data_IF_000601138364
#
_entry.id   IF_000601138364
#
_cell.length_a   1.000
_cell.length_b   1.000
_cell.length_c   1.000
_cell.angle_alpha   90.00
_cell.angle_beta   90.00
_cell.angle_gamma   90.00
#
_symmetry.space_group_name_H-M   'P 1'
#
loop_
_entity.id
_entity.type
_entity.pdbx_description
1 polymer ?
#
# COMPACT_ATOMS: atom_id res chain seq x y z
N UNK A 1 -1.97 0.85 21.09
CA UNK A 1 -1.42 -0.06 20.62
C UNK A 1 -2.11 -1.47 19.92
N UNK A 2 -2.39 -2.23 20.81
CA UNK A 2 -3.59 -3.16 21.00
C UNK A 2 -4.98 -2.92 20.41
N UNK A 3 -5.53 -1.70 21.42
CA UNK A 3 -6.99 -1.34 21.23
C UNK A 3 -7.11 -1.18 19.32
N UNK A 4 -6.51 -0.19 18.81
CA UNK A 4 -6.30 0.41 17.54
C UNK A 4 -6.48 -1.11 16.19
N UNK A 5 -5.69 -2.21 17.14
CA UNK A 5 -5.34 -3.01 15.95
C UNK A 5 -6.32 -4.15 15.80
N UNK A 6 -7.21 -4.10 17.30
CA UNK A 6 -8.81 -4.64 17.19
C UNK A 6 -9.53 -3.94 17.00
N UNK A 7 -9.48 -2.53 16.97
CA UNK A 7 -10.67 -2.01 16.20
C UNK A 7 -11.03 -2.19 14.57
N UNK A 8 -9.37 -2.13 14.15
CA UNK A 8 -9.21 -2.66 12.15
C UNK A 8 -9.51 -3.98 11.92
N UNK A 9 -9.16 -5.06 13.01
CA UNK A 9 -9.87 -6.31 12.61
C UNK A 9 -11.30 -6.56 12.52
N UNK A 10 -11.54 -5.56 13.68
CA UNK A 10 -13.68 -5.47 13.80
C UNK A 10 -13.89 -4.73 12.27
N UNK A 11 -13.06 -3.43 12.12
CA UNK A 11 -14.00 -3.23 10.86
C UNK A 11 -13.25 -3.83 9.33
N UNK A 12 -12.72 -4.64 9.30
CA UNK A 12 -12.19 -5.28 8.46
C UNK A 12 -13.12 -6.79 8.24
N UNK A 13 -13.10 -7.09 9.73
CA UNK A 13 -14.24 -8.50 9.58
C UNK A 13 -15.72 -7.46 9.35
N UNK A 14 -16.15 -6.92 9.88
CA UNK A 14 -17.65 -6.49 9.39
C UNK A 14 -17.63 -6.21 7.76
N UNK A 15 -16.98 -5.65 7.49
CA UNK A 15 -16.55 -5.13 5.71
C UNK A 15 -16.63 -6.24 4.90
N UNK A 16 -15.50 -7.35 5.46
CA UNK A 16 -15.85 -8.41 4.66
C UNK A 16 -17.34 -9.69 4.67
N UNK A 17 -17.62 -9.65 5.89
CA UNK A 17 -18.73 -9.96 6.70
C UNK A 17 -19.93 -9.15 5.85
N UNK A 18 -19.75 -8.29 5.33
CA UNK A 18 -21.17 -7.12 4.56
C UNK A 18 -20.95 -7.11 3.04
N UNK A 19 -19.52 -7.65 2.79
CA UNK A 19 -19.54 -7.75 0.86
C UNK A 19 -19.66 -9.16 0.62
N UNK A 20 -19.04 -10.40 1.30
CA UNK A 20 -19.19 -11.47 0.86
C UNK A 20 -20.64 -12.08 1.16
N UNK A 21 -21.50 -12.39 -0.17
CA UNK A 21 -22.40 -13.17 0.54
C UNK A 21 -22.22 -14.73 0.40
N UNK A 22 -23.25 -15.17 1.31
CA UNK A 22 -23.43 -16.93 1.48
C UNK A 22 -22.52 -17.70 0.34
N UNK A 23 -23.25 -17.32 -0.64
CA UNK A 23 -22.53 -18.29 -2.06
C UNK A 23 -21.23 -17.87 -2.37
N UNK A 24 -20.96 -16.44 -2.10
CA UNK A 24 -19.36 -16.57 -2.27
C UNK A 24 -18.37 -16.94 -1.35
N UNK A 25 -18.80 -17.31 0.28
CA UNK A 25 -18.24 -17.95 1.51
C UNK A 25 -17.69 -18.99 0.84
N UNK A 26 -19.50 -19.87 0.94
CA UNK A 26 -19.12 -21.32 0.15
C UNK A 26 -17.95 -21.28 -1.57
N UNK A 27 -17.73 -20.20 -2.10
CA UNK A 27 -16.74 -20.92 -3.15
C UNK A 27 -14.88 -20.88 -2.86
N UNK A 28 -15.06 -20.11 -1.92
CA UNK A 28 -13.74 -19.87 -0.71
C UNK A 28 -13.33 -21.15 0.33
N UNK A 29 -14.41 -21.59 0.22
CA UNK A 29 -14.32 -22.93 1.28
C UNK A 29 -13.18 -23.91 0.76
N UNK A 30 -12.09 -24.15 1.25
CA UNK A 30 -11.49 -25.91 0.81
C UNK A 30 -12.40 -26.47 0.22
N UNK A 31 -12.29 -26.84 -0.71
CA UNK A 31 -12.93 -28.49 -1.30
C UNK A 31 -12.18 -29.91 -0.07
N UNK A 32 -13.60 -29.42 0.45
CA UNK A 32 -13.20 -31.03 1.16
C UNK A 32 -12.32 -32.08 0.97
N UNK A 33 -10.93 -32.59 1.57
CA UNK A 33 -10.18 -33.74 1.17
C UNK A 33 -10.57 -34.92 0.80
N UNK A 34 -10.79 -34.98 -0.25
CA UNK A 34 -10.52 -36.31 -0.73
C UNK A 34 -9.02 -36.49 -0.65
N UNK A 35 -9.01 -37.65 -0.10
CA UNK A 35 -7.04 -38.56 0.16
C UNK A 35 -6.72 -38.53 -1.01
N UNK A 36 -5.73 -38.00 -1.71
CA UNK A 36 -4.66 -38.65 -2.74
C UNK A 36 -3.78 -37.12 -2.82
N UNK A 37 -2.21 -37.46 -2.24
CA UNK A 37 -1.27 -36.60 -2.05
C UNK A 37 -0.88 -36.19 -3.64
N UNK A 38 -1.37 -37.11 -4.67
CA UNK A 38 -1.32 -36.32 -6.16
C UNK A 38 -1.81 -34.63 -6.75
N UNK A 39 -2.68 -34.67 -6.14
CA UNK A 39 -3.53 -33.46 -6.27
C UNK A 39 -3.33 -31.94 -5.36
N UNK A 40 -2.35 -31.95 -4.75
CA UNK A 40 -1.50 -31.26 -4.20
C UNK A 40 -0.19 -30.70 -4.70
N UNK A 41 0.21 -31.84 -5.16
CA UNK A 41 1.27 -32.02 -5.73
C UNK A 41 1.26 -31.16 -7.57
N UNK A 42 0.21 -30.98 -8.24
CA UNK A 42 -0.40 -31.16 -9.47
C UNK A 42 -0.77 -29.55 -9.25
N UNK A 43 -1.41 -29.20 -7.98
CA UNK A 43 -2.01 -27.66 -7.78
C UNK A 43 -0.90 -27.41 -7.23
N UNK A 44 0.53 -27.28 -6.81
CA UNK A 44 1.74 -26.78 -5.88
C UNK A 44 2.50 -26.41 -7.88
N UNK A 45 2.51 -27.53 -8.15
CA UNK A 45 3.30 -27.43 -9.92
C UNK A 45 2.43 -26.51 -10.76
N UNK A 46 1.00 -26.09 -10.58
CA UNK A 46 0.22 -25.44 -11.48
C UNK A 46 0.89 -23.71 -11.03
N UNK A 47 0.58 -23.81 -9.71
CA UNK A 47 1.02 -22.44 -9.20
C UNK A 47 2.23 -21.99 -9.41
N UNK A 48 2.82 -22.48 -9.17
CA UNK A 48 4.83 -22.54 -9.29
C UNK A 48 5.02 -22.06 -10.64
N UNK A 49 4.37 -22.61 -12.09
CA UNK A 49 3.73 -22.55 -13.34
C UNK A 49 3.56 -20.81 -13.58
N UNK A 50 2.47 -20.44 -13.18
CA UNK A 50 1.93 -19.17 -12.70
C UNK A 50 2.63 -17.99 -12.41
N UNK A 51 3.02 -18.25 -10.86
CA UNK A 51 3.53 -17.23 -10.19
C UNK A 51 5.35 -17.03 -11.50
N UNK A 52 5.81 -17.93 -11.89
CA UNK A 52 6.97 -17.78 -13.07
C UNK A 52 6.59 -16.94 -14.19
N UNK A 53 5.31 -16.88 -14.40
CA UNK A 53 4.30 -16.33 -15.60
C UNK A 53 4.64 -14.75 -15.25
N UNK A 54 3.97 -15.11 -14.27
CA UNK A 54 3.38 -13.21 -13.79
C UNK A 54 4.79 -12.25 -13.30
N UNK A 55 6.17 -13.21 -12.89
CA UNK A 55 7.39 -12.24 -12.69
C UNK A 55 7.91 -11.51 -13.99
N UNK A 56 7.50 -12.51 -15.04
CA UNK A 56 7.95 -12.41 -16.80
C UNK A 56 6.41 -11.02 -16.98
N UNK A 57 5.67 -11.21 -16.59
CA UNK A 57 4.86 -9.79 -17.11
C UNK A 57 4.86 -8.68 -17.13
N UNK A 58 5.78 -7.78 -17.77
CA UNK A 58 5.98 -6.36 -17.80
C UNK A 58 5.10 -5.73 -16.69
N UNK A 59 3.70 -5.82 -17.12
CA UNK A 59 3.04 -5.01 -16.05
C UNK A 59 2.60 -4.89 -14.48
N UNK A 60 2.72 -6.63 -14.08
CA UNK A 60 2.79 -7.00 -13.14
C UNK A 60 3.73 -6.48 -12.00
N UNK A 61 5.29 -6.63 -12.92
CA UNK A 61 6.38 -6.33 -12.40
C UNK A 61 6.45 -4.37 -12.22
N UNK A 62 5.98 -3.59 -13.23
CA UNK A 62 5.75 -2.48 -12.24
C UNK A 62 4.53 -1.54 -11.36
N UNK A 63 4.06 -2.59 -11.82
CA UNK A 63 3.04 -2.16 -10.33
C UNK A 63 3.50 -2.74 -9.43
N UNK A 64 4.22 -3.75 -8.75
CA UNK A 64 4.91 -4.62 -7.42
C UNK A 64 5.93 -3.40 -7.71
N UNK A 65 6.68 -3.37 -8.35
CA UNK A 65 7.82 -1.50 -8.12
C UNK A 65 6.82 -0.56 -7.40
N UNK A 66 6.02 -0.13 -8.12
CA UNK A 66 5.08 0.71 -7.43
C UNK A 66 4.52 0.77 -5.95
N UNK A 67 4.34 -0.70 -6.08
CA UNK A 67 3.32 -0.79 -4.41
C UNK A 67 4.62 -0.84 -3.95
N UNK A 68 5.65 -1.44 -3.89
CA UNK A 68 7.25 -1.84 -2.94
C UNK A 68 7.51 0.27 -2.73
N UNK A 69 7.30 0.74 -3.79
CA UNK A 69 7.61 2.55 -3.17
C UNK A 69 6.21 3.00 -1.94
N UNK A 70 5.00 2.31 -2.13
CA UNK A 70 4.16 2.95 -0.74
C UNK A 70 4.51 2.11 0.43
N UNK A 71 4.99 0.73 0.07
CA UNK A 71 5.51 0.18 1.16
C UNK A 71 6.24 0.34 2.11
N UNK A 72 7.57 1.49 1.16
CA UNK A 72 8.21 1.61 2.00
C UNK A 72 8.00 3.22 2.79
N UNK A 73 7.40 3.99 1.73
CA UNK A 73 6.73 5.26 2.52
C UNK A 73 5.74 4.69 4.25
N UNK A 74 4.60 3.76 3.40
CA UNK A 74 4.27 3.32 5.41
C UNK A 74 5.53 2.80 6.24
N UNK A 75 6.07 1.64 5.90
CA UNK A 75 6.92 1.41 6.72
C UNK A 75 7.76 1.75 7.45
N UNK A 76 8.48 3.33 6.49
CA UNK A 76 9.23 4.56 6.84
C UNK A 76 8.27 5.39 8.39
N UNK A 77 7.05 5.19 7.92
CA UNK A 77 6.44 6.35 9.02
C UNK A 77 6.40 5.33 10.46
N UNK A 78 6.08 3.85 10.59
CA UNK A 78 6.00 3.17 11.36
C UNK A 78 7.18 2.72 12.03
N UNK A 79 8.24 2.73 11.59
CA UNK A 79 9.75 2.67 11.76
C UNK A 79 10.54 4.08 12.50
N UNK A 80 10.46 5.21 11.87
CA UNK A 80 10.87 5.89 12.18
C UNK A 80 10.22 7.60 12.24
N UNK A 81 9.15 7.25 12.41
CA UNK A 81 8.17 8.90 12.00
C UNK A 81 7.99 9.29 13.59
N UNK A 82 8.15 8.30 14.63
CA UNK A 82 8.00 8.83 16.30
C UNK A 82 9.64 9.14 16.13
N UNK A 83 10.42 8.25 15.96
CA UNK A 83 12.10 8.85 16.14
C UNK A 83 12.35 9.96 15.80
N UNK A 84 11.96 10.59 14.33
CA UNK A 84 12.24 11.64 13.38
C UNK A 84 11.52 12.82 14.27
N UNK A 85 10.13 13.04 14.61
CA UNK A 85 9.84 14.01 15.30
C UNK A 85 10.51 14.12 16.94
N UNK A 86 10.87 13.17 17.95
CA UNK A 86 11.32 13.52 18.76
C UNK A 86 12.87 14.28 18.70
N UNK A 87 13.66 13.53 17.85
CA UNK A 87 15.10 13.75 17.76
C UNK A 87 15.57 15.20 16.86
N UNK A 88 14.20 15.36 15.25
CA UNK A 88 14.32 16.57 14.51
C UNK A 88 13.19 17.51 15.20
N UNK A 89 12.53 17.37 16.35
CA UNK A 89 11.59 18.92 16.77
C UNK A 89 11.03 18.86 17.75
N UNK A 90 12.43 17.52 18.55
CA UNK A 90 12.34 18.31 20.24
C UNK A 90 10.71 17.26 20.83
N UNK A 91 9.98 16.58 20.15
CA UNK A 91 8.56 16.27 20.66
C UNK A 91 8.79 15.83 21.87
N UNK A 92 8.19 15.19 22.91
CA UNK A 92 7.84 14.42 23.47
C UNK A 92 7.30 13.23 23.06
N UNK A 93 7.94 11.78 23.69
CA UNK A 93 7.29 10.34 23.35
C UNK A 93 6.25 10.46 23.01
N UNK A 94 4.86 11.22 23.77
CA UNK A 94 3.86 11.50 24.09
C UNK A 94 3.12 11.96 22.66
N UNK A 95 3.90 13.56 22.22
CA UNK A 95 3.70 13.99 21.12
C UNK A 95 3.59 13.39 19.92
N UNK A 96 5.21 12.93 19.88
CA UNK A 96 5.85 11.85 18.90
C UNK A 96 4.25 10.87 18.50
N UNK A 97 3.76 10.41 18.81
CA UNK A 97 2.86 9.32 19.14
C UNK A 97 1.35 9.64 18.57
N UNK A 98 1.35 10.66 19.30
CA UNK A 98 -0.06 11.60 18.48
C UNK A 98 -0.05 11.78 17.30
N UNK A 99 1.30 12.47 16.89
CA UNK A 99 1.89 12.45 15.72
C UNK A 99 1.88 11.29 14.53
N UNK A 100 1.98 10.30 14.89
CA UNK A 100 1.63 8.79 14.43
C UNK A 100 0.34 8.87 14.39
N UNK A 101 0.02 8.88 15.14
CA UNK A 101 -1.51 8.86 15.00
C UNK A 101 -2.10 9.53 14.28
N UNK A 102 -1.89 10.86 14.03
CA UNK A 102 -2.12 11.99 12.64
C UNK A 102 -2.07 11.05 11.77
N UNK A 103 -0.68 10.75 11.28
CA UNK A 103 -0.31 9.66 10.14
C UNK A 103 -1.30 8.44 9.61
N UNK A 104 -1.87 8.03 10.99
CA UNK A 104 -2.83 6.89 10.20
C UNK A 104 -4.29 7.65 10.27
N UNK A 105 -4.37 8.64 10.52
CA UNK A 105 -5.79 8.87 10.52
C UNK A 105 -6.03 9.49 9.19
N UNK A 106 -4.96 10.34 9.27
CA UNK A 106 -5.41 10.94 7.33
C UNK A 106 -4.52 9.59 6.56
N UNK A 107 -4.57 8.92 6.69
CA UNK A 107 -4.24 7.32 5.50
C UNK A 107 -5.42 6.95 5.54
N UNK A 108 -6.27 6.89 6.73
CA UNK A 108 -7.64 6.30 7.05
C UNK A 108 -8.84 6.52 5.95
N UNK A 109 -9.16 8.44 6.36
CA UNK A 109 -9.58 9.20 5.89
C UNK A 109 -9.64 8.80 4.54
N UNK A 110 -8.78 8.90 3.75
CA UNK A 110 -8.27 8.75 2.60
C UNK A 110 -8.61 7.28 1.98
N UNK A 111 -8.60 6.45 2.46
CA UNK A 111 -8.61 5.39 2.33
C UNK A 111 -10.19 4.88 1.95
N UNK A 112 -10.78 5.49 2.70
CA UNK A 112 -12.56 5.41 3.21
C UNK A 112 -12.98 6.19 1.88
N UNK A 113 -12.52 7.65 2.06
CA UNK A 113 -12.79 8.04 0.64
C UNK A 113 -12.72 7.88 -0.82
N UNK A 114 -11.63 6.82 -0.68
CA UNK A 114 -11.09 6.34 -2.07
C UNK A 114 -12.07 5.86 -3.34
N UNK A 115 -13.50 4.90 -3.01
CA UNK A 115 -14.12 4.66 -3.69
C UNK A 115 -14.29 5.73 -4.91
N UNK A 116 -15.03 6.76 -3.98
CA UNK A 116 -15.81 8.05 -4.37
C UNK A 116 -14.64 8.93 -5.24
N UNK A 117 -13.25 9.04 -4.56
CA UNK A 117 -12.34 10.02 -5.24
C UNK A 117 -11.91 8.94 -6.81
N UNK A 118 -11.65 7.81 -6.61
CA UNK A 118 -11.40 6.89 -7.94
C UNK A 118 -12.32 7.11 -8.87
N UNK A 119 -13.58 7.02 -8.79
CA UNK A 119 -14.76 7.37 -9.82
C UNK A 119 -14.81 8.67 -10.20
N UNK A 120 -14.06 9.73 -9.63
CA UNK A 120 -14.22 11.08 -10.07
C UNK A 120 -12.89 11.38 -11.16
N UNK A 121 -11.46 10.68 -10.54
CA UNK A 121 -10.37 11.20 -11.32
C UNK A 121 -9.48 9.72 -11.97
N UNK A 122 -10.28 8.51 -11.25
CA UNK A 122 -9.62 7.52 -12.02
C UNK A 122 -8.02 7.17 -11.10
N UNK A 123 -7.93 5.71 -10.80
CA UNK A 123 -6.72 5.08 -10.50
C UNK A 123 -5.73 5.87 -10.51
N UNK A 124 -5.03 6.13 -12.01
CA UNK A 124 -3.79 6.97 -12.54
C UNK A 124 -3.40 8.14 -11.68
N UNK A 125 -4.45 8.80 -11.66
CA UNK A 125 -4.36 10.03 -10.90
C UNK A 125 -4.38 10.42 -9.81
N UNK A 126 -5.20 9.37 -9.49
CA UNK A 126 -5.18 9.54 -7.96
C UNK A 126 -4.38 9.00 -7.36
N UNK A 127 -3.08 7.70 -7.63
CA UNK A 127 -2.09 7.70 -7.29
C UNK A 127 -0.81 8.52 -7.28
N UNK A 128 -1.18 9.63 -8.43
CA UNK A 128 0.04 10.40 -9.03
C UNK A 128 -0.05 11.36 -7.76
N UNK A 129 -1.46 11.65 -7.70
CA UNK A 129 -1.95 13.16 -6.29
C UNK A 129 -1.30 12.04 -5.43
N UNK A 130 -1.55 11.55 -4.58
CA UNK A 130 -1.44 10.82 -3.09
C UNK A 130 0.52 10.73 -3.08
N UNK A 131 0.84 10.25 -4.04
CA UNK A 131 2.38 10.02 -3.90
C UNK A 131 3.40 11.20 -4.13
N UNK A 132 2.70 12.54 -5.06
CA UNK A 132 3.41 13.59 -4.97
C UNK A 132 3.24 14.06 -3.18
N UNK A 133 1.90 14.12 -2.84
CA UNK A 133 1.50 14.50 -1.55
C UNK A 133 2.55 13.63 -0.15
N UNK A 134 2.66 12.26 -0.63
CA UNK A 134 3.49 11.63 -0.29
C UNK A 134 5.49 12.31 -0.38
N UNK A 135 5.89 12.64 -1.39
CA UNK A 135 7.23 13.35 -1.35
C UNK A 135 6.90 14.69 -0.95
N UNK A 136 5.91 15.44 -1.19
CA UNK A 136 5.84 16.39 -0.36
C UNK A 136 5.82 16.84 1.44
N UNK A 137 5.25 15.48 1.49
CA UNK A 137 5.34 14.98 3.22
C UNK A 137 6.31 14.75 3.58
N UNK A 138 6.88 14.03 3.04
CA UNK A 138 8.73 13.63 3.62
C UNK A 138 9.68 14.38 3.57
N UNK A 139 9.68 14.89 2.47
CA UNK A 139 10.78 16.38 2.25
C UNK A 139 10.27 17.41 3.49
N UNK A 140 8.62 17.72 3.94
CA UNK A 140 8.46 18.90 5.02
C UNK A 140 8.61 18.16 6.16
N UNK A 141 8.57 16.92 6.49
CA UNK A 141 8.87 16.30 7.40
C UNK A 141 10.69 16.18 7.94
N UNK A 142 11.29 16.16 6.78
CA UNK A 142 12.91 16.00 6.13
C UNK A 142 13.77 17.51 6.98
N UNK A 143 12.56 18.46 6.28
CA UNK A 143 13.55 19.80 6.16
C UNK A 143 12.56 21.12 6.62
N UNK A 144 11.35 21.19 7.13
CA UNK A 144 10.75 22.06 7.64
C UNK A 144 11.32 22.71 9.08
N UNK A 145 11.51 23.91 8.79
CA UNK A 145 12.48 25.02 9.80
C UNK A 145 11.61 24.97 11.11
N UNK A 146 10.19 24.52 11.09
CA UNK A 146 9.42 24.30 12.09
C UNK A 146 8.44 23.06 12.21
N UNK A 147 7.75 23.18 13.55
CA UNK A 147 7.35 21.82 13.98
C UNK A 147 6.08 21.80 13.31
N UNK A 148 5.28 22.93 13.42
CA UNK A 148 3.93 23.34 12.44
C UNK A 148 3.99 22.32 11.14
N UNK A 149 4.96 23.02 10.29
CA UNK A 149 5.15 22.32 9.12
C UNK A 149 5.26 20.98 9.08
N UNK A 150 6.20 20.33 9.71
CA UNK A 150 6.93 18.89 10.23
C UNK A 150 4.81 18.04 10.01
N UNK A 151 4.41 18.72 10.68
CA UNK A 151 2.88 18.02 11.51
C UNK A 151 2.15 18.18 9.90
N UNK A 152 2.36 19.26 9.28
CA UNK A 152 1.44 19.87 8.21
C UNK A 152 2.01 18.35 6.70
N UNK A 153 3.53 18.24 7.10
CA UNK A 153 3.92 17.02 6.06
C UNK A 153 3.76 15.68 6.80
N UNK A 154 3.67 15.39 7.87
CA UNK A 154 3.03 14.23 8.77
C UNK A 154 1.25 13.65 8.31
N UNK A 155 0.51 14.29 7.60
CA UNK A 155 -0.67 14.62 7.01
C UNK A 155 -0.33 14.35 5.90
N UNK A 156 0.20 15.05 4.92
CA UNK A 156 0.77 14.90 3.64
C UNK A 156 0.94 13.59 3.46
N UNK A 157 1.60 13.42 4.11
CA UNK A 157 2.69 11.84 4.09
C UNK A 157 1.67 10.94 4.10
N UNK A 158 0.92 10.74 5.13
CA UNK A 158 -0.19 10.05 6.18
C UNK A 158 -1.33 9.66 4.44
N UNK A 159 -1.82 10.60 4.34
CA UNK A 159 -2.44 11.00 2.87
C UNK A 159 -1.85 10.04 1.18
N UNK A 160 -0.51 10.54 1.22
CA UNK A 160 0.28 9.79 0.16
C UNK A 160 0.67 8.36 0.39
N UNK A 161 0.30 7.78 1.54
CA UNK A 161 0.50 6.53 2.01
C UNK A 161 -0.20 5.55 1.52
N UNK A 162 -1.25 6.18 1.11
CA UNK A 162 -3.13 5.49 1.59
C UNK A 162 -3.66 4.70 0.22
N UNK A 163 -3.17 4.68 -0.59
CA UNK A 163 -3.95 4.35 -1.94
C UNK A 163 -2.86 3.18 -2.54
N UNK A 164 -1.21 3.57 -2.72
CA UNK A 164 -0.59 2.46 -3.28
C UNK A 164 -0.54 0.89 -3.83
N UNK A 165 -1.03 0.36 -2.60
CA UNK A 165 -1.39 -1.39 -1.92
C UNK A 165 -2.78 -1.88 -2.21
N UNK A 166 -3.73 -0.82 -1.93
CA UNK A 166 -5.08 -1.22 -2.92
C UNK A 166 -5.38 -1.24 -4.02
N UNK A 167 -4.81 -0.22 -4.67
CA UNK A 167 -5.29 0.39 -5.97
C UNK A 167 -4.60 -0.63 -6.61
N UNK A 168 -2.90 -0.86 -6.17
CA UNK A 168 -2.27 -1.72 -6.94
C UNK A 168 -2.56 -3.25 -7.08
N UNK A 169 -2.84 -4.09 -5.72
CA UNK A 169 -3.64 -4.86 -5.83
C UNK A 169 -4.85 -5.28 -6.63
N UNK A 170 -5.68 -4.17 -6.66
CA UNK A 170 -6.69 -4.07 -7.48
C UNK A 170 -6.72 -4.19 -8.84
N UNK A 171 -5.47 -3.38 -9.55
CA UNK A 171 -4.80 -3.03 -11.07
C UNK A 171 -4.39 -4.61 -11.29
N UNK A 172 -4.58 -5.53 -10.26
CA UNK A 172 -3.79 -7.12 -10.57
C UNK A 172 -4.71 -7.85 -10.72
N UNK A 173 -5.61 -7.84 -9.88
CA UNK A 173 -6.76 -8.66 -9.80
C UNK A 173 -8.04 -8.67 -11.18
N UNK A 174 -7.67 -8.71 -12.25
CA UNK A 174 -8.43 -8.44 -13.51
C UNK A 174 -8.84 -9.66 -14.34
N UNK A 175 -8.24 -10.61 -13.88
CA UNK A 175 -7.96 -12.27 -14.81
C UNK A 175 -8.17 -13.25 -13.25
N UNK A 176 -9.06 -13.77 -12.92
CA UNK A 176 -9.09 -14.75 -11.60
C UNK A 176 -8.04 -15.90 -11.11
N UNK A 177 -7.60 -16.21 -12.92
CA UNK A 177 -6.59 -17.51 -12.93
C UNK A 177 -5.74 -16.67 -12.33
N UNK A 178 -5.21 -15.96 -12.88
CA UNK A 178 -3.92 -15.07 -12.54
C UNK A 178 -3.36 -14.55 -11.52
N UNK A 179 -4.35 -13.81 -10.88
CA UNK A 179 -4.79 -13.25 -9.99
C UNK A 179 -3.62 -13.28 -8.61
N UNK A 180 -3.87 -14.82 -7.97
CA UNK A 180 -3.05 -15.22 -6.78
C UNK A 180 -1.57 -15.37 -7.21
N UNK A 181 -1.42 -15.77 -8.50
CA UNK A 181 0.09 -15.53 -8.64
C UNK A 181 0.47 -14.11 -8.97
N UNK A 182 -0.13 -12.91 -9.41
CA UNK A 182 0.04 -11.59 -9.50
C UNK A 182 0.48 -11.01 -8.32
N UNK A 183 -0.54 -11.16 -6.88
CA UNK A 183 -0.82 -10.61 -5.80
C UNK A 183 0.78 -11.17 -4.85
N UNK A 184 0.84 -12.79 -5.61
CA UNK A 184 2.35 -13.28 -4.63
C UNK A 184 3.96 -12.65 -5.17
N UNK A 185 3.88 -12.26 -6.44
CA UNK A 185 4.84 -11.18 -6.87
C UNK A 185 4.59 -9.87 -6.31
N UNK A 186 3.83 -9.28 -6.03
CA UNK A 186 3.47 -7.97 -5.61
C UNK A 186 3.77 -7.83 -3.68
N UNK A 187 3.29 -8.88 -3.16
CA UNK A 187 3.40 -9.26 -1.58
C UNK A 187 5.17 -9.09 -1.72
N UNK A 188 5.76 -10.29 -2.39
CA UNK A 188 6.94 -10.66 -2.50
C UNK A 188 7.76 -9.36 -2.48
N UNK A 189 7.72 -8.62 -3.38
CA UNK A 189 8.74 -7.19 -3.35
C UNK A 189 8.15 -6.25 -2.66
N UNK A 190 6.82 -6.20 -2.26
CA UNK A 190 6.83 -5.05 -0.98
C UNK A 190 6.98 -6.22 0.64
N UNK A 191 7.10 -7.09 0.90
CA UNK A 191 7.96 -7.53 1.86
C UNK A 191 9.51 -7.74 2.15
N UNK A 192 10.13 -7.58 0.88
CA UNK A 192 11.61 -7.58 0.36
C UNK A 192 11.89 -5.99 1.00
N UNK A 193 11.06 -5.17 0.17
CA UNK A 193 11.56 -3.83 0.34
C UNK A 193 11.16 -3.64 2.30
N UNK A 194 10.14 -4.26 2.61
CA UNK A 194 9.95 -3.87 3.94
C UNK A 194 11.04 -4.52 4.98
N UNK A 195 11.90 -5.42 4.35
CA UNK A 195 12.85 -6.22 5.33
C UNK A 195 14.12 -5.45 5.51
N UNK A 196 14.66 -4.66 3.76
CA UNK A 196 15.56 -4.25 3.60
C UNK A 196 15.45 -2.55 3.84
N UNK A 197 14.38 -2.05 4.10
CA UNK A 197 14.29 -1.06 4.23
C UNK A 197 14.81 0.15 5.07
N UNK A 198 14.57 -0.57 6.40
CA UNK A 198 14.88 -0.18 7.50
C UNK A 198 16.23 0.22 7.78
N UNK A 199 17.29 -1.21 7.64
CA UNK A 199 18.57 -1.04 7.87
C UNK A 199 19.04 -0.15 6.81
N UNK A 200 18.51 0.10 5.52
CA UNK A 200 19.30 1.29 4.65
C UNK A 200 18.83 2.59 4.91
N UNK A 201 17.53 2.50 5.70
CA UNK A 201 17.25 3.96 6.21
C UNK A 201 18.27 4.56 7.59
N UNK A 202 18.26 3.50 8.76
CA UNK A 202 19.34 3.22 9.38
C UNK A 202 20.95 3.64 9.14
N UNK A 203 21.70 3.04 8.35
CA UNK A 203 22.57 3.69 7.91
C UNK A 203 22.62 5.01 7.58
N UNK A 204 21.49 5.41 6.85
CA UNK A 204 21.49 6.81 6.53
C UNK A 204 21.30 7.88 7.59
N UNK A 205 20.72 7.56 8.43
CA UNK A 205 20.32 8.15 9.54
C UNK A 205 21.66 8.39 10.70
N UNK A 206 22.24 7.19 10.85
CA UNK A 206 23.45 7.88 11.77
C UNK A 206 24.78 9.21 10.83
N UNK A 207 24.42 9.02 9.43
CA UNK A 207 25.60 9.95 9.14
C UNK A 207 24.70 11.27 9.23
N UNK A 208 23.35 11.70 9.15
CA UNK A 208 22.29 12.99 9.25
C UNK A 208 21.39 12.99 9.72
N UNK A 209 21.52 12.54 11.07
CA UNK A 209 19.79 12.52 11.72
C UNK A 209 18.40 11.93 10.99
N UNK A 210 17.62 11.29 12.00
CA UNK A 210 16.42 10.62 11.24
C UNK A 210 15.46 11.10 10.98
N UNK A 211 15.06 12.29 10.90
CA UNK A 211 14.33 13.35 10.13
C UNK A 211 14.98 13.16 8.38
N UNK A 212 16.42 13.45 8.25
CA UNK A 212 16.36 14.34 7.13
C UNK A 212 16.63 12.72 6.25
N UNK A 213 16.81 11.78 7.06
CA UNK A 213 17.15 10.29 6.11
C UNK A 213 15.93 9.87 5.65
N UNK A 214 14.49 10.76 5.81
CA UNK A 214 13.17 9.99 5.34
C UNK A 214 13.34 10.48 3.55
N UNK A 215 13.59 11.75 3.51
CA UNK A 215 14.30 12.40 1.98
C UNK A 215 14.24 11.18 1.25
N UNK A 216 15.18 10.38 1.53
CA UNK A 216 15.44 9.13 0.65
C UNK A 216 14.64 7.94 0.38
N UNK A 217 13.53 7.99 1.43
CA UNK A 217 12.12 7.63 0.91
C UNK A 217 11.41 8.30 -0.01
N UNK A 218 11.67 9.69 -0.55
CA UNK A 218 11.29 10.18 -1.48
C UNK A 218 11.43 9.73 -3.16
N UNK A 219 12.99 9.33 -2.93
CA UNK A 219 13.36 8.63 -4.47
C UNK A 219 12.72 7.74 -4.81
N UNK A 220 12.10 6.69 -4.42
CA UNK A 220 11.16 5.28 -4.93
C UNK A 220 10.00 6.10 -5.45
N UNK A 221 9.22 6.74 -4.50
CA UNK A 221 8.10 7.64 -4.32
C UNK A 221 7.69 8.34 -5.89
N UNK A 222 9.12 8.93 -6.39
CA UNK A 222 9.48 9.45 -7.68
C UNK A 222 9.18 8.87 -8.63
N UNK A 223 9.57 7.34 -8.77
CA UNK A 223 9.52 6.60 -9.63
C UNK A 223 8.16 5.98 -9.77
N UNK A 224 7.30 5.96 -7.97
CA UNK A 224 6.10 5.33 -8.04
C UNK A 224 5.18 6.38 -8.96
N UNK A 225 5.82 7.70 -8.71
CA UNK A 225 4.20 8.55 -9.50
C UNK A 225 4.68 8.20 -11.18
N UNK A 226 5.64 8.20 -11.63
CA UNK A 226 5.67 7.59 -13.01
C UNK A 226 4.91 6.05 -13.60
N UNK A 227 5.17 5.47 -12.60
CA UNK A 227 4.84 4.22 -12.41
C UNK A 227 3.30 4.61 -12.59
N UNK A 228 2.38 4.88 -11.67
CA UNK A 228 1.29 4.91 -11.26
C UNK A 228 0.39 5.15 -12.75
N UNK A 229 1.10 5.51 -14.16
CA UNK A 229 0.32 5.61 -15.00
C UNK A 229 0.34 3.84 -16.12
N UNK A 230 0.96 3.00 -15.18
CA UNK A 230 0.70 1.54 -15.74
C UNK A 230 -0.32 1.39 -15.02
N UNK A 231 -0.79 1.87 -13.74
CA UNK A 231 -2.60 0.82 -13.37
C UNK A 231 -3.51 1.92 -14.33
N UNK A 232 -4.52 0.08 -14.84
CA UNK A 232 -5.50 0.61 -15.64
C UNK A 232 -6.33 1.35 -14.93
N UNK A 233 -7.26 2.41 -15.85
CA UNK A 233 -8.37 3.14 -15.26
C UNK A 233 -9.52 2.82 -16.16
N UNK A 234 -10.29 1.57 -14.21
CA UNK A 234 -11.38 1.15 -14.83
C UNK A 234 -12.68 2.58 -15.12
N UNK A 235 -12.36 3.31 -15.29
CA UNK A 235 -13.98 4.33 -15.06
C UNK A 235 -14.30 3.81 -16.51
N UNK A 236 -14.03 3.16 -17.43
CA UNK A 236 -14.53 3.21 -18.91
C UNK A 236 -15.44 1.50 -18.64
N UNK A 237 -14.61 0.63 -17.89
CA UNK A 237 -16.00 -0.71 -17.86
C UNK A 237 -16.59 -0.84 -17.74
N UNK A 238 -16.85 -0.19 -16.57
CA UNK A 238 -18.38 -0.09 -16.04
C UNK A 238 -19.71 0.36 -16.62
N UNK A 239 -18.82 1.24 -17.39
CA UNK A 239 -20.22 2.37 -18.31
C UNK A 239 -20.48 1.13 -19.47
N UNK A 240 -19.53 0.54 -20.24
CA UNK A 240 -20.09 -0.59 -21.02
C UNK A 240 -20.33 -1.71 -21.00
N UNK A 241 -20.44 -2.13 -19.86
CA UNK A 241 -20.85 -3.48 -19.14
C UNK A 241 -22.44 -3.19 -18.96
N UNK A 242 -23.19 -1.75 -18.60
CA UNK A 242 -24.25 -1.19 -18.13
C UNK A 242 -25.23 -1.48 -19.48
N UNK A 243 -23.85 -1.09 -20.86
CA UNK A 243 -24.98 -0.72 -21.74
C UNK A 243 -25.09 -2.28 -22.64
N UNK A 244 -24.42 -2.85 -22.41
CA UNK A 244 -24.77 -4.36 -23.05
C UNK A 244 -25.65 -5.24 -22.14
N UNK A 245 -26.36 -4.69 -21.15
CA UNK A 245 -27.55 -5.76 -20.71
C UNK A 245 -28.86 -4.39 -20.63
N UNK A 246 -28.77 -3.80 -21.96
CA UNK A 246 -30.33 -3.17 -22.01
C UNK A 246 -30.48 -3.77 -23.53
#
# INVERSE_FOLDING_TARGET
LFGLAALELIACGTAVGFYLTKEEVASITPVKDTDNGEGEEASSKTTRGLTRVAWREKQTVLIALMVMSAGLVEGAANDWLNLSMVDGYGFSTAAASAAFAFFLLMMTIVRFASPRLEARLGAPALLRITFSGAVVGLLLVAFAPHYTLAVAGVALWGIGASLGFPLGISALSTDPVMTPARVSVLSTVNYGAALIGPPLLGIIADHIGYHRALAFVALPVLLAIVLAGQVPDQRGRTRTDIALDD
#
